data_IF_449963206370
#
_entry.id   IF_449963206370
#
_cell.length_a   1.000
_cell.length_b   1.000
_cell.length_c   1.000
_cell.angle_alpha   90.00
_cell.angle_beta   90.00
_cell.angle_gamma   90.00
#
_symmetry.space_group_name_H-M   'P 1'
#
loop_
_entity.id
_entity.type
_entity.pdbx_description
1 polymer ?
#
# COMPACT_ATOMS: atom_id res chain seq x y z
N UNK A 1 -12.02 -43.46 57.48
CA UNK A 1 -12.06 -42.10 57.22
C UNK A 1 -11.07 -41.70 56.04
N UNK A 2 -10.35 -42.30 56.43
CA UNK A 2 -8.94 -41.99 55.13
C UNK A 2 -9.16 -42.21 53.60
N UNK A 3 -9.71 -43.71 53.82
CA UNK A 3 -10.59 -44.01 51.96
C UNK A 3 -11.67 -43.22 51.67
N UNK A 4 -12.37 -42.62 52.43
CA UNK A 4 -13.59 -42.23 51.53
C UNK A 4 -13.30 -40.57 50.99
N UNK A 5 -12.00 -39.67 51.92
CA UNK A 5 -12.06 -38.65 51.18
C UNK A 5 -10.39 -38.59 49.99
N UNK A 6 -10.16 -39.87 49.48
CA UNK A 6 -9.49 -40.23 48.57
C UNK A 6 -10.55 -40.86 47.58
N UNK A 7 -11.55 -41.28 47.68
CA UNK A 7 -12.10 -41.35 46.64
C UNK A 7 -13.21 -40.34 46.21
N UNK A 8 -13.75 -39.32 47.21
CA UNK A 8 -14.17 -38.14 46.86
C UNK A 8 -13.27 -37.17 45.96
N UNK A 9 -11.63 -37.08 46.27
CA UNK A 9 -10.96 -36.18 45.69
C UNK A 9 -10.54 -36.89 44.05
N UNK A 10 -11.18 -37.88 44.15
CA UNK A 10 -10.66 -38.74 42.48
C UNK A 10 -11.82 -38.46 41.87
N UNK A 11 -13.26 -38.61 42.25
CA UNK A 11 -14.27 -37.91 41.56
C UNK A 11 -14.75 -36.32 41.79
N UNK A 12 -14.09 -35.60 42.51
CA UNK A 12 -14.36 -33.89 41.84
C UNK A 12 -12.85 -33.85 40.75
N UNK A 13 -11.84 -34.60 40.89
CA UNK A 13 -10.74 -34.75 40.04
C UNK A 13 -11.26 -35.04 38.33
N UNK A 14 -12.39 -36.36 38.10
CA UNK A 14 -12.82 -36.44 37.07
C UNK A 14 -13.82 -35.73 36.41
N UNK A 15 -15.02 -34.78 37.16
CA UNK A 15 -15.75 -33.85 37.15
C UNK A 15 -15.29 -32.91 36.49
N UNK A 16 -14.06 -32.45 36.78
CA UNK A 16 -13.35 -31.03 36.65
C UNK A 16 -12.54 -31.53 34.62
N UNK A 17 -12.38 -32.98 34.69
CA UNK A 17 -11.83 -33.45 33.57
C UNK A 17 -13.04 -33.17 32.37
N UNK A 18 -14.19 -33.71 32.90
CA UNK A 18 -15.53 -34.15 31.87
C UNK A 18 -16.13 -32.33 31.43
N UNK A 19 -15.87 -31.23 32.24
CA UNK A 19 -15.98 -30.06 32.00
C UNK A 19 -15.30 -29.33 31.14
N UNK A 20 -13.42 -29.78 31.02
CA UNK A 20 -13.01 -29.14 30.08
C UNK A 20 -12.94 -29.91 28.79
N UNK A 21 -13.49 -30.88 28.57
CA UNK A 21 -13.84 -31.55 27.24
C UNK A 21 -14.81 -30.92 26.26
N UNK A 22 -15.80 -30.17 26.98
CA UNK A 22 -16.95 -29.78 26.38
C UNK A 22 -17.06 -28.06 26.35
N UNK A 23 -15.58 -27.71 25.25
CA UNK A 23 -15.83 -26.82 24.90
C UNK A 23 -16.37 -27.02 23.13
N UNK A 24 -17.29 -26.96 23.31
CA UNK A 24 -17.71 -27.48 21.55
C UNK A 24 -16.98 -26.73 20.26
N UNK A 25 -16.84 -27.89 19.42
CA UNK A 25 -15.42 -27.62 18.20
C UNK A 25 -16.88 -26.49 16.98
N UNK A 26 -17.63 -26.43 17.95
CA UNK A 26 -18.60 -24.89 16.83
C UNK A 26 -18.60 -24.34 17.27
N UNK A 27 -18.10 -23.39 19.04
CA UNK A 27 -18.31 -22.33 19.31
C UNK A 27 -16.78 -21.48 18.39
N UNK A 28 -16.20 -21.76 17.62
CA UNK A 28 -14.82 -21.71 17.16
C UNK A 28 -15.43 -21.07 15.73
N UNK A 29 -16.67 -20.98 15.63
CA UNK A 29 -16.81 -20.68 13.62
C UNK A 29 -17.41 -19.30 14.01
N UNK A 30 -17.75 -19.29 14.78
CA UNK A 30 -18.10 -17.83 14.63
C UNK A 30 -16.90 -16.51 15.49
N UNK A 31 -15.88 -16.91 15.97
CA UNK A 31 -15.34 -15.76 16.13
C UNK A 31 -14.46 -15.57 15.27
N UNK A 32 -14.28 -13.78 15.09
CA UNK A 32 -13.91 -13.27 14.07
C UNK A 32 -12.04 -13.88 13.81
N UNK A 33 -11.40 -13.73 12.62
CA UNK A 33 -10.18 -14.09 12.49
C UNK A 33 -9.81 -12.97 13.20
N UNK A 34 -8.77 -13.63 13.62
CA UNK A 34 -7.54 -12.88 14.68
C UNK A 34 -6.83 -12.09 13.91
N UNK A 35 -6.90 -11.83 12.97
CA UNK A 35 -6.15 -11.06 12.09
C UNK A 35 -6.90 -10.75 10.96
N UNK A 36 -8.22 -9.70 11.38
CA UNK A 36 -9.00 -9.64 9.76
C UNK A 36 -8.27 -8.12 9.54
N UNK A 37 -8.20 -8.41 8.06
CA UNK A 37 -7.78 -6.73 7.41
C UNK A 37 -9.41 -5.99 7.28
N UNK A 38 -8.84 -4.79 7.82
CA UNK A 38 -10.22 -3.62 7.84
C UNK A 38 -9.64 -2.65 7.14
N UNK A 39 -9.38 -2.72 5.74
CA UNK A 39 -8.36 -1.74 4.80
C UNK A 39 -9.24 -0.18 4.28
N UNK A 40 -8.62 0.63 3.87
CA UNK A 40 -9.21 1.79 3.42
C UNK A 40 -7.90 2.29 2.40
N UNK A 41 -8.41 2.56 1.51
CA UNK A 41 -7.68 3.17 0.11
C UNK A 41 -7.76 4.75 0.47
N UNK A 42 -6.87 5.69 0.68
CA UNK A 42 -6.61 6.68 0.97
C UNK A 42 -5.95 7.67 -0.20
N UNK A 43 -6.58 8.34 -1.19
CA UNK A 43 -6.11 8.67 -2.21
C UNK A 43 -5.47 10.18 -2.17
N UNK A 44 -4.26 10.24 -2.67
CA UNK A 44 -4.09 11.42 -2.59
C UNK A 44 -4.18 12.37 -4.46
N UNK A 45 -4.00 11.63 -5.40
CA UNK A 45 -4.73 12.46 -6.47
C UNK A 45 -5.54 13.56 -6.38
N UNK A 46 -4.96 14.87 -6.77
CA UNK A 46 -5.71 15.74 -7.02
C UNK A 46 -5.94 16.40 -5.51
N UNK A 47 -6.05 15.95 -4.38
CA UNK A 47 -6.22 15.81 -3.38
C UNK A 47 -7.88 15.45 -2.95
N UNK A 48 -8.06 14.05 -3.54
CA UNK A 48 -9.62 14.01 -3.20
C UNK A 48 -9.74 13.47 -1.76
N UNK A 49 -9.04 12.88 -1.27
CA UNK A 49 -8.94 12.81 0.29
C UNK A 49 -7.96 13.31 0.88
N UNK A 50 -6.54 12.97 1.05
CA UNK A 50 -5.82 13.88 1.36
C UNK A 50 -4.62 14.02 0.62
N UNK A 51 -3.92 15.29 0.31
CA UNK A 51 -4.15 16.42 1.18
C UNK A 51 -5.03 17.55 0.58
N UNK A 52 -5.87 18.65 1.43
CA UNK A 52 -6.67 19.55 1.10
C UNK A 52 -6.38 20.78 0.87
N UNK A 53 -4.67 20.96 1.40
CA UNK A 53 -4.04 22.04 1.67
C UNK A 53 -2.86 21.90 1.10
N UNK A 54 -2.15 22.54 0.48
CA UNK A 54 -1.01 22.60 -0.55
C UNK A 54 0.30 23.04 0.90
N UNK A 55 0.82 22.57 0.97
CA UNK A 55 2.55 22.58 2.19
C UNK A 55 3.36 23.07 1.43
N UNK A 56 3.59 24.88 1.47
CA UNK A 56 4.54 25.73 1.03
C UNK A 56 4.99 26.76 2.20
N UNK A 57 4.08 27.01 3.35
CA UNK A 57 4.61 27.43 4.71
C UNK A 57 4.19 26.54 6.12
N UNK A 58 5.67 26.73 6.86
CA UNK A 58 5.29 26.35 8.09
C UNK A 58 3.38 26.08 8.74
N UNK A 59 2.96 26.97 8.27
CA UNK A 59 1.48 27.09 8.73
C UNK A 59 0.67 26.15 8.03
N UNK A 60 1.27 25.93 6.74
CA UNK A 60 0.39 25.04 6.04
C UNK A 60 0.48 23.55 5.84
N UNK A 61 2.20 23.66 5.98
CA UNK A 61 2.59 22.16 7.11
C UNK A 61 1.79 21.90 7.84
N UNK A 62 1.64 22.48 9.14
CA UNK A 62 0.91 21.97 10.03
C UNK A 62 -0.54 21.64 9.96
N UNK A 63 -0.85 22.23 8.95
CA UNK A 63 -2.58 22.04 8.62
C UNK A 63 -2.54 20.91 7.89
N UNK A 64 -1.91 20.58 6.88
CA UNK A 64 -1.82 19.46 5.93
C UNK A 64 -1.86 18.31 6.90
N UNK A 65 -0.27 18.33 7.73
CA UNK A 65 -0.34 17.06 8.56
C UNK A 65 -1.56 17.18 9.52
N UNK A 66 -2.34 18.25 9.90
CA UNK A 66 -3.04 17.55 10.93
C UNK A 66 -4.32 17.30 10.67
N UNK A 67 -4.79 17.61 8.94
CA UNK A 67 -6.05 17.10 8.01
C UNK A 67 -5.53 15.72 8.33
N UNK A 68 -4.55 14.85 8.03
CA UNK A 68 -4.23 13.41 8.01
C UNK A 68 -4.53 12.91 9.32
N UNK A 69 -3.84 13.50 10.41
CA UNK A 69 -4.20 12.83 11.56
C UNK A 69 -5.52 13.02 11.91
N UNK A 70 -6.37 14.40 11.79
CA UNK A 70 -8.05 14.27 11.78
C UNK A 70 -8.66 12.60 10.73
N UNK A 71 -8.20 12.86 9.79
CA UNK A 71 -8.64 11.23 9.11
C UNK A 71 -8.23 10.13 9.64
N UNK A 72 -6.88 9.80 9.80
CA UNK A 72 -6.93 8.81 10.78
C UNK A 72 -7.65 8.19 12.23
N UNK A 73 -7.49 9.58 12.85
CA UNK A 73 -8.16 9.27 14.08
C UNK A 73 -9.92 8.87 14.04
N UNK A 74 -10.60 9.31 12.63
CA UNK A 74 -11.57 9.45 12.29
C UNK A 74 -11.82 7.57 11.50
N UNK A 75 -10.60 6.89 10.83
CA UNK A 75 -10.62 5.40 10.31
C UNK A 75 -10.52 4.65 11.65
N UNK A 76 -9.70 5.09 12.74
CA UNK A 76 -9.33 3.83 13.70
C UNK A 76 -10.80 4.18 14.90
N UNK A 77 -11.14 5.42 14.65
CA UNK A 77 -12.61 5.03 15.75
C UNK A 77 -13.85 4.05 14.88
N UNK A 78 -13.43 3.99 13.53
CA UNK A 78 -14.70 3.30 12.47
C UNK A 78 -13.49 1.55 12.37
N UNK A 79 -12.81 1.06 13.53
CA UNK A 79 -12.25 0.21 13.44
C UNK A 79 -11.64 -0.59 12.17
N UNK A 80 -10.51 0.57 11.56
CA UNK A 80 -9.97 0.19 10.34
C UNK A 80 -8.25 0.16 10.95
N UNK A 81 -7.81 -0.91 10.23
CA UNK A 81 -6.63 -1.14 11.12
C UNK A 81 -5.31 -1.22 9.67
N UNK A 82 -5.76 -0.62 8.89
CA UNK A 82 -4.92 -0.49 7.14
C UNK A 82 -5.02 0.91 6.30
N UNK A 83 -4.58 0.96 6.17
CA UNK A 83 -4.61 2.23 5.32
C UNK A 83 -3.35 1.96 3.97
N UNK A 84 -4.37 1.90 2.86
CA UNK A 84 -3.34 1.86 1.85
C UNK A 84 -3.39 3.16 1.16
N UNK A 85 -1.72 4.52 0.88
CA UNK A 85 -1.80 5.68 0.96
C UNK A 85 -1.80 5.38 -0.68
N UNK A 86 -1.94 6.22 -1.55
CA UNK A 86 -1.38 6.45 -2.52
C UNK A 86 -0.36 7.51 -2.74
N UNK A 87 0.83 6.38 -3.05
CA UNK A 87 2.30 7.00 -2.82
C UNK A 87 2.53 7.34 -4.03
N UNK A 88 2.76 6.83 -5.28
CA UNK A 88 2.99 6.78 -6.40
C UNK A 88 1.71 7.01 -6.90
N UNK A 89 1.27 8.30 -7.67
CA UNK A 89 0.28 8.34 -8.79
C UNK A 89 0.52 8.35 -10.24
N UNK A 90 1.31 9.18 -10.78
CA UNK A 90 1.02 9.12 -12.67
C UNK A 90 2.41 9.37 -12.74
N UNK A 91 3.67 8.64 -12.56
CA UNK A 91 5.12 8.67 -12.80
C UNK A 91 5.61 9.82 -12.15
N UNK A 92 4.40 10.23 -10.85
CA UNK A 92 4.96 11.30 -9.38
C UNK A 92 4.90 10.56 -8.65
N UNK A 93 5.65 10.91 -7.01
CA UNK A 93 5.50 10.79 -5.60
C UNK A 93 4.77 11.30 -4.83
N UNK A 94 4.59 10.97 -3.43
CA UNK A 94 4.16 12.30 -2.48
C UNK A 94 5.57 11.91 -1.63
N UNK A 95 7.01 11.78 -1.82
CA UNK A 95 7.95 11.29 -1.09
C UNK A 95 9.19 11.43 -1.60
N UNK A 96 10.60 12.19 -0.95
CA UNK A 96 12.01 12.43 -1.92
C UNK A 96 12.62 11.45 -2.48
N UNK A 97 12.21 10.97 -3.83
CA UNK A 97 12.52 9.95 -4.96
C UNK A 97 13.51 10.39 -5.83
N UNK A 98 14.58 9.33 -5.87
CA UNK A 98 15.32 9.31 -6.66
C UNK A 98 14.88 9.70 -8.30
N UNK A 99 14.22 8.19 -8.18
CA UNK A 99 13.22 7.79 -9.74
C UNK A 99 12.23 9.12 -10.44
N UNK A 100 11.26 9.28 -9.55
CA UNK A 100 10.34 10.28 -9.97
C UNK A 100 10.07 11.94 -9.13
N UNK A 101 9.50 12.47 -9.61
CA UNK A 101 9.61 14.21 -9.43
C UNK A 101 8.00 13.73 -8.56
N UNK A 102 8.13 15.34 -7.18
CA UNK A 102 6.92 15.04 -5.94
C UNK A 102 6.07 15.33 -7.39
N UNK A 103 4.45 14.78 -6.92
CA UNK A 103 3.78 15.07 -7.39
C UNK A 103 2.90 16.76 -6.50
N UNK A 104 2.04 17.44 -7.61
CA UNK A 104 1.29 18.68 -7.25
C UNK A 104 0.87 18.57 -6.10
N UNK A 105 0.09 17.42 -5.95
CA UNK A 105 -0.70 17.81 -4.71
C UNK A 105 -0.67 18.13 -3.25
N UNK A 106 1.16 17.85 -3.09
CA UNK A 106 1.32 17.98 -1.58
C UNK A 106 1.84 19.61 -1.82
N UNK A 107 2.03 19.95 -2.49
CA UNK A 107 3.32 21.26 -2.49
C UNK A 107 2.16 22.23 -3.34
N UNK A 108 1.51 22.01 -4.27
CA UNK A 108 0.86 22.94 -5.17
C UNK A 108 1.59 23.39 -5.93
N UNK A 109 2.67 22.50 -6.18
CA UNK A 109 3.29 23.31 -7.33
C UNK A 109 4.31 21.68 -7.44
N UNK A 110 3.80 20.91 -8.92
CA UNK A 110 4.25 19.73 -9.49
C UNK A 110 5.71 19.95 -9.79
N UNK A 111 6.79 18.79 -9.34
CA UNK A 111 8.04 18.76 -8.98
C UNK A 111 8.57 19.36 -8.15
N UNK A 112 7.83 19.85 -6.84
CA UNK A 112 8.58 20.52 -5.86
C UNK A 112 8.07 20.00 -4.53
N UNK A 113 8.92 20.01 -3.39
CA UNK A 113 8.93 19.57 -2.13
C UNK A 113 7.92 19.98 -1.29
N UNK A 114 6.87 19.81 -0.87
CA UNK A 114 6.56 20.29 0.20
C UNK A 114 7.36 20.65 1.50
N UNK A 115 8.41 20.41 1.84
CA UNK A 115 9.32 20.80 3.02
C UNK A 115 8.81 19.81 3.66
N UNK A 116 8.70 19.15 3.65
CA UNK A 116 8.33 17.63 5.01
C UNK A 116 8.74 16.18 4.11
N UNK A 117 8.90 14.90 4.47
CA UNK A 117 8.46 13.83 4.28
C UNK A 117 6.70 13.38 4.48
N UNK A 118 5.51 13.51 3.50
CA UNK A 118 4.24 12.74 3.74
C UNK A 118 4.41 11.93 4.17
N UNK A 119 5.13 10.73 3.04
CA UNK A 119 5.19 9.35 3.24
C UNK A 119 5.70 8.89 4.84
N UNK A 120 6.59 9.62 5.02
CA UNK A 120 6.91 9.11 6.57
C UNK A 120 6.33 9.52 7.65
N UNK A 121 5.48 10.66 7.42
CA UNK A 121 4.84 11.22 8.50
C UNK A 121 3.82 10.21 8.67
N UNK A 122 2.77 10.16 7.64
CA UNK A 122 1.61 9.05 7.33
C UNK A 122 1.86 7.67 7.71
N UNK A 123 3.36 6.94 8.01
CA UNK A 123 3.72 5.66 8.24
C UNK A 123 3.90 5.88 10.13
N UNK A 124 4.34 7.00 10.51
CA UNK A 124 4.57 7.46 12.13
C UNK A 124 3.25 7.35 12.50
N UNK A 125 2.10 8.15 12.03
CA UNK A 125 0.75 9.28 12.48
C UNK A 125 -0.06 7.43 12.46
N UNK A 126 0.19 6.20 11.55
CA UNK A 126 -0.72 5.38 11.39
C UNK A 126 -0.13 4.05 12.81
N UNK A 127 1.45 4.32 12.35
CA UNK A 127 1.85 3.48 13.72
C UNK A 127 1.63 3.62 14.94
N UNK A 128 1.04 5.16 15.64
CA UNK A 128 1.05 5.19 16.48
C UNK A 128 -0.71 5.02 17.01
N UNK A 129 -1.64 5.10 16.08
CA UNK A 129 -2.87 4.54 16.04
C UNK A 129 -2.87 2.93 15.84
N UNK A 130 -2.19 2.54 15.60
CA UNK A 130 -2.04 0.64 15.73
C UNK A 130 -2.46 -0.11 14.38
N UNK A 131 -2.07 1.00 13.27
CA UNK A 131 -2.66 0.85 11.89
C UNK A 131 -1.44 0.45 11.31
N UNK A 132 -1.30 -0.46 10.32
CA UNK A 132 -0.66 -0.58 8.85
C UNK A 132 -0.93 0.64 8.11
N UNK A 133 0.34 0.82 7.52
CA UNK A 133 0.42 1.58 6.58
C UNK A 133 1.34 1.30 5.08
N UNK A 134 0.29 1.35 3.92
CA UNK A 134 0.73 0.05 2.96
C UNK A 134 1.33 1.91 1.90
N UNK A 135 2.00 1.21 1.13
CA UNK A 135 1.99 1.86 -0.33
C UNK A 135 1.48 1.68 -1.47
N UNK A 136 0.55 2.38 -2.03
CA UNK A 136 -0.25 2.54 -2.58
C UNK A 136 0.42 2.54 -4.09
N UNK A 137 0.86 1.99 -5.01
CA UNK A 137 1.69 2.34 -5.56
C UNK A 137 1.04 1.95 -7.77
N UNK A 138 0.38 3.09 -8.31
CA UNK A 138 -0.40 3.20 -9.47
C UNK A 138 0.63 2.65 -10.29
N UNK A 139 0.78 1.68 -11.02
CA UNK A 139 1.67 0.89 -11.90
C UNK A 139 2.22 1.49 -13.23
N UNK A 140 0.81 0.85 -14.19
CA UNK A 140 1.16 1.16 -15.65
C UNK A 140 0.73 2.53 -16.08
N UNK A 141 0.05 3.45 -15.82
CA UNK A 141 -0.79 5.00 -16.08
C UNK A 141 0.42 5.46 -15.54
N UNK A 142 0.82 6.28 -16.37
CA UNK A 142 1.47 7.58 -16.31
C UNK A 142 0.89 8.94 -16.32
N UNK A 143 -0.08 9.08 -16.87
CA UNK A 143 -0.63 10.58 -17.05
C UNK A 143 -0.59 11.06 -18.46
N UNK A 144 -1.43 12.49 -18.55
CA UNK A 144 -1.47 13.42 -19.87
C UNK A 144 -0.13 13.48 -20.19
N UNK A 145 0.41 13.84 -21.13
CA UNK A 145 1.91 13.77 -22.07
C UNK A 145 1.88 15.12 -21.42
N UNK A 146 1.76 15.82 -21.10
CA UNK A 146 1.95 17.28 -20.53
C UNK A 146 1.99 17.44 -19.08
N UNK A 147 1.91 16.29 -18.68
CA UNK A 147 2.28 16.16 -16.80
C UNK A 147 3.82 16.08 -16.67
N UNK A 148 3.70 16.46 -15.19
CA UNK A 148 5.19 16.01 -14.88
C UNK A 148 5.77 14.53 -14.75
N UNK A 149 4.98 13.61 -14.44
CA UNK A 149 5.69 12.42 -14.58
C UNK A 149 6.04 11.87 -15.99
N UNK A 150 5.19 11.93 -17.08
CA UNK A 150 5.44 11.55 -18.19
C UNK A 150 6.23 12.82 -18.90
N UNK A 151 6.78 14.38 -18.81
CA UNK A 151 7.67 14.37 -18.70
C UNK A 151 9.22 14.04 -18.83
N UNK A 152 9.46 13.80 -17.05
CA UNK A 152 10.31 13.39 -16.42
C UNK A 152 10.48 11.89 -17.01
N UNK A 153 9.69 11.03 -17.61
CA UNK A 153 9.75 9.75 -17.66
C UNK A 153 10.21 9.68 -19.34
N UNK A 154 10.04 10.54 -20.41
CA UNK A 154 10.12 10.53 -21.68
C UNK A 154 11.53 11.52 -21.54
N UNK A 155 12.23 11.85 -21.03
CA UNK A 155 13.35 12.66 -21.12
C UNK A 155 14.43 11.72 -20.33
N UNK A 156 14.01 10.50 -19.55
CA UNK A 156 14.63 9.75 -18.43
C UNK A 156 14.76 8.06 -19.82
N UNK A 157 13.46 7.96 -19.89
CA UNK A 157 13.41 6.66 -20.24
C UNK A 157 11.90 6.43 -21.05
N UNK A 158 12.50 7.22 -22.49
CA UNK A 158 11.49 6.98 -23.36
C UNK A 158 10.83 5.86 -24.02
N UNK A 159 11.98 4.63 -23.86
CA UNK A 159 11.67 3.38 -24.36
C UNK A 159 10.47 2.90 -23.11
N UNK A 160 10.10 3.18 -22.37
CA UNK A 160 9.24 2.55 -21.26
C UNK A 160 7.88 3.27 -21.92
N UNK A 161 7.72 4.05 -22.29
CA UNK A 161 6.06 4.75 -22.54
C UNK A 161 6.00 4.59 -24.00
N UNK A 162 4.43 4.46 -23.77
CA UNK A 162 3.68 4.32 -24.76
C UNK A 162 2.50 5.46 -24.73
N UNK A 163 1.71 5.62 -25.58
CA UNK A 163 0.57 6.78 -26.10
C UNK A 163 -0.72 6.24 -26.49
N UNK A 164 -1.90 6.02 -25.41
CA UNK A 164 -2.98 5.51 -26.09
C UNK A 164 -3.77 6.56 -25.63
N UNK A 165 -4.82 6.71 -27.01
CA UNK A 165 -5.88 8.11 -26.52
C UNK A 165 -4.90 9.59 -25.83
N UNK A 166 -5.29 10.18 -24.83
CA UNK A 166 -4.61 11.35 -24.35
C UNK A 166 -3.43 10.66 -23.46
N UNK A 167 -3.85 9.57 -23.02
CA UNK A 167 -2.71 9.64 -21.99
C UNK A 167 -1.32 8.74 -21.93
N UNK A 168 -0.41 8.84 -21.26
CA UNK A 168 0.87 7.90 -21.64
C UNK A 168 0.63 6.77 -20.50
N UNK A 169 1.33 5.83 -21.19
CA UNK A 169 1.54 4.18 -19.92
C UNK A 169 2.73 3.96 -19.73
N UNK A 170 3.02 3.31 -19.54
CA UNK A 170 4.47 2.51 -18.78
C UNK A 170 4.08 1.08 -20.03
N UNK A 171 5.28 0.02 -21.05
CA UNK A 171 5.08 -0.72 -21.36
C UNK A 171 5.01 -1.85 -20.38
N UNK A 172 3.72 -2.67 -20.62
CA UNK A 172 3.88 -3.87 -19.79
C UNK A 172 4.91 -4.83 -20.32
N UNK A 173 5.00 -5.16 -21.98
CA UNK A 173 5.85 -6.05 -22.27
C UNK A 173 7.54 -6.04 -22.23
N UNK A 174 8.38 -4.85 -21.52
CA UNK A 174 9.47 -4.80 -20.96
C UNK A 174 9.65 -4.93 -20.18
N UNK A 175 10.81 -5.68 -19.83
CA UNK A 175 11.43 -6.26 -18.63
C UNK A 175 11.43 -4.47 -18.23
N UNK A 176 12.38 -4.00 -18.93
CA UNK A 176 12.47 -2.37 -18.02
C UNK A 176 11.73 -1.40 -17.05
N UNK A 177 10.57 -2.36 -18.09
CA UNK A 177 9.00 -1.20 -17.36
C UNK A 177 9.05 -2.32 -15.64
N UNK A 178 9.40 -3.49 -15.79
CA UNK A 178 9.34 -4.21 -14.45
C UNK A 178 10.37 -3.92 -13.70
N UNK A 179 11.89 -3.52 -14.04
CA UNK A 179 13.22 -3.34 -13.09
C UNK A 179 12.28 -1.86 -12.78
N UNK A 180 11.80 -0.85 -13.32
CA UNK A 180 11.93 0.26 -13.33
C UNK A 180 10.53 0.71 -11.69
N UNK A 181 9.36 -0.13 -12.36
CA UNK A 181 8.10 -0.16 -11.01
C UNK A 181 9.11 -1.44 -9.98
N UNK A 182 9.52 -1.92 -9.83
CA UNK A 182 10.65 -2.87 -9.14
C UNK A 182 11.42 -2.20 -8.08
N UNK A 183 12.41 -1.43 -8.62
CA UNK A 183 13.40 -0.16 -8.13
C UNK A 183 12.94 1.33 -7.12
N UNK A 184 10.83 1.67 -7.90
CA UNK A 184 10.43 2.86 -7.24
C UNK A 184 10.04 1.88 -6.31
N UNK A 185 9.59 0.09 -5.78
CA UNK A 185 9.03 -0.44 -4.68
C UNK A 185 10.31 -1.02 -3.84
N UNK A 186 11.22 -0.42 -4.43
CA UNK A 186 12.62 -1.16 -3.48
C UNK A 186 13.01 0.14 -2.58
N UNK A 187 13.16 1.47 -3.35
CA UNK A 187 13.09 2.70 -2.78
C UNK A 187 12.40 2.63 -1.20
N UNK A 188 11.01 2.62 -2.09
CA UNK A 188 10.32 2.68 -0.52
C UNK A 188 10.44 2.09 0.29
N UNK A 189 10.40 0.58 0.01
CA UNK A 189 10.74 -0.58 1.43
C UNK A 189 12.20 -0.06 2.19
N UNK A 190 13.47 -0.27 1.11
CA UNK A 190 14.79 0.51 2.08
C UNK A 190 13.99 1.33 2.82
N UNK A 191 14.05 2.39 2.36
CA UNK A 191 14.12 3.90 2.98
C UNK A 191 12.53 4.05 4.41
N UNK A 192 12.04 3.50 4.10
CA UNK A 192 10.65 3.47 4.82
C UNK A 192 10.13 2.56 5.60
N UNK A 193 9.43 2.56 6.78
CA UNK A 193 9.27 1.12 7.84
C UNK A 193 7.53 0.79 7.45
N UNK A 194 7.77 0.76 6.13
CA UNK A 194 6.38 0.68 5.67
C UNK A 194 6.16 -1.11 5.52
N UNK A 195 4.32 -1.30 5.81
CA UNK A 195 4.01 -2.86 6.24
C UNK A 195 3.96 -3.55 5.25
N UNK A 196 3.44 -2.28 4.03
CA UNK A 196 3.19 -3.24 2.67
C UNK A 196 3.27 -2.72 1.33
N UNK A 197 3.17 -3.34 0.39
CA UNK A 197 3.46 -2.33 -1.17
C UNK A 197 1.62 -3.13 -1.90
N UNK A 198 1.26 -2.23 -2.39
CA UNK A 198 0.36 -2.51 -2.59
C UNK A 198 0.12 -1.85 -4.78
N UNK A 199 0.59 -2.88 -5.22
CA UNK A 199 0.19 -2.34 -6.89
C UNK A 199 -1.03 -2.44 -7.56
N UNK A 200 -1.11 -0.89 -7.51
CA UNK A 200 -2.52 -0.65 -8.42
C UNK A 200 -2.14 -0.43 -10.08
N UNK A 201 -3.14 -0.76 -10.76
CA UNK A 201 -3.30 -0.36 -11.87
C UNK A 201 -2.44 -1.15 -12.89
N UNK A 202 -2.46 -2.51 -12.65
CA UNK A 202 -1.33 -3.51 -13.04
C UNK A 202 -1.95 -5.02 -13.73
N UNK A 203 -2.28 -4.03 -15.08
CA UNK A 203 -2.59 -4.38 -16.03
C UNK A 203 -2.43 -3.70 -17.64
N UNK A 204 -2.69 -4.51 -18.26
CA UNK A 204 -2.94 -3.34 -19.73
C UNK A 204 -4.40 -2.61 -19.77
N UNK A 205 -4.12 -1.26 -20.30
CA UNK A 205 -5.15 -0.35 -20.38
C UNK A 205 -6.28 -0.77 -21.20
N UNK A 206 -7.41 -0.98 -20.51
CA UNK A 206 -8.36 -1.16 -21.26
C UNK A 206 -8.92 -0.76 -22.85
N UNK A 207 -8.47 0.16 -23.02
CA UNK A 207 -8.80 0.74 -24.31
C UNK A 207 -7.85 0.45 -25.15
N UNK A 208 -6.68 -0.50 -24.98
CA UNK A 208 -6.08 -1.01 -25.71
C UNK A 208 -6.01 -1.70 -26.46
N UNK A 209 -6.29 -1.84 -27.84
CA UNK A 209 -6.15 -3.15 -28.37
C UNK A 209 -4.78 -3.52 -28.61
N UNK A 210 -4.53 -4.93 -28.30
CA UNK A 210 -3.78 -5.96 -28.04
C UNK A 210 -3.55 -6.77 -29.18
N UNK A 211 -2.29 -6.67 -29.49
CA UNK A 211 -1.17 -7.29 -30.99
C UNK A 211 -0.71 -8.32 -30.37
N UNK A 212 -0.48 -8.87 -29.40
CA UNK A 212 -0.24 -10.46 -28.39
C UNK A 212 -1.70 -11.39 -27.77
N UNK A 213 -0.86 -12.61 -27.93
CA UNK A 213 -1.92 -13.40 -26.95
C UNK A 213 -2.48 -12.92 -25.72
N UNK A 214 -3.76 -13.29 -25.18
CA UNK A 214 -4.00 -13.10 -23.87
C UNK A 214 -3.00 -13.94 -22.94
N UNK A 215 -2.99 -14.73 -23.58
CA UNK A 215 -1.53 -15.89 -22.88
C UNK A 215 -0.06 -14.55 -22.77
N UNK A 216 0.27 -14.39 -23.38
CA UNK A 216 1.49 -13.66 -23.95
C UNK A 216 1.21 -11.92 -22.68
N UNK A 217 0.37 -11.43 -23.01
CA UNK A 217 -0.10 -10.20 -21.98
C UNK A 217 -0.36 -10.73 -20.30
N UNK A 218 -0.83 -11.67 -20.00
CA UNK A 218 -0.67 -12.14 -18.88
C UNK A 218 0.70 -12.71 -18.34
N UNK A 219 1.50 -13.42 -19.44
CA UNK A 219 3.13 -13.24 -18.56
C UNK A 219 3.69 -12.37 -18.52
N UNK A 220 3.26 -10.82 -18.88
CA UNK A 220 4.17 -9.71 -19.08
C UNK A 220 3.79 -9.29 -17.83
N UNK A 221 2.51 -9.48 -17.45
CA UNK A 221 2.01 -8.54 -16.38
C UNK A 221 2.60 -9.49 -14.77
N UNK A 222 2.39 -10.39 -15.01
CA UNK A 222 3.23 -11.90 -13.96
C UNK A 222 4.86 -11.43 -13.92
N UNK A 223 4.98 -11.10 -14.93
CA UNK A 223 6.79 -10.95 -14.81
C UNK A 223 7.14 -9.57 -14.16
N UNK A 224 6.44 -8.48 -14.31
CA UNK A 224 6.34 -7.29 -13.33
C UNK A 224 6.06 -7.29 -11.73
N UNK A 225 4.73 -8.51 -11.78
CA UNK A 225 4.20 -8.62 -9.95
C UNK A 225 5.94 -9.38 -9.96
N UNK A 226 6.18 -10.64 -10.35
CA UNK A 226 6.97 -11.60 -9.83
C UNK A 226 8.50 -10.32 -9.90
N UNK A 227 8.97 -9.95 -10.50
CA UNK A 227 9.99 -8.82 -10.06
C UNK A 227 9.82 -7.82 -8.98
N UNK A 228 8.88 -6.83 -9.16
CA UNK A 228 8.31 -6.01 -7.70
C UNK A 228 8.35 -7.16 -6.47
N UNK A 229 7.43 -8.16 -6.45
CA UNK A 229 7.98 -9.02 -5.31
C UNK A 229 9.29 -9.46 -4.87
N UNK A 230 9.85 -9.99 -5.79
CA UNK A 230 11.54 -10.43 -5.65
C UNK A 230 12.29 -9.23 -4.87
N UNK A 231 12.31 -8.09 -5.31
CA UNK A 231 12.63 -6.83 -4.84
C UNK A 231 12.38 -6.45 -3.45
N UNK A 232 10.98 -6.28 -3.06
CA UNK A 232 10.70 -5.71 -2.18
C UNK A 232 11.21 -6.93 -0.74
N UNK A 233 10.90 -8.40 -0.80
CA UNK A 233 11.31 -9.30 -0.62
C UNK A 233 12.89 -9.08 -0.39
N UNK A 234 13.91 -9.33 -1.03
CA UNK A 234 14.96 -9.29 -1.33
C UNK A 234 15.03 -8.00 0.02
N UNK A 235 15.25 -6.73 0.25
CA UNK A 235 14.63 -5.58 0.96
C UNK A 235 14.69 -5.97 2.58
N UNK A 236 13.12 -6.50 2.49
CA UNK A 236 12.35 -6.58 3.79
C UNK A 236 11.04 -7.83 3.61
N UNK A 237 11.92 -9.26 3.61
CA UNK A 237 10.54 -10.34 3.58
C UNK A 237 9.52 -10.56 4.23
N UNK A 238 9.51 -9.09 5.63
CA UNK A 238 8.08 -9.41 6.58
C UNK A 238 6.75 -7.96 5.63
N UNK A 239 7.60 -7.11 4.56
CA UNK A 239 6.57 -6.07 3.85
C UNK A 239 5.81 -7.39 3.26
N UNK A 240 4.38 -6.42 3.59
CA UNK A 240 3.09 -7.36 2.54
C UNK A 240 2.92 -6.77 1.22
N UNK A 241 2.82 -7.92 0.15
CA UNK A 241 2.47 -7.44 -0.72
C UNK A 241 0.82 -7.82 -1.66
N UNK A 242 0.34 -6.51 -2.17
CA UNK A 242 -1.23 -7.09 -2.88
C UNK A 242 -1.29 -6.31 -4.18
#
# INVERSE_FOLDING_TARGET
MKFIYLLLSILCLNTIATTAQVFHKDSYSHIPPKREVRAVWLTTIGGLDWPKTYAHTPRTIEKQKQELCTLLDQLQKANMNTVLLQTRIRGTVIYPSQYEPWDGCVSGKPGSSPGYDPLQFAIEECHKRGMECHAWVVSVPVGRPNGTGPKNLKRRHPELLMKIGDEMFMRPEKKATADYIANICREITHNYDIDGIHLDYIRYPETMKLNISRTQARQNISMIVKTVHDAVKAEKPWVKMS
#
